data_IF_131159012877
#
_entry.id   IF_131159012877
#
_cell.length_a   1.000
_cell.length_b   1.000
_cell.length_c   1.000
_cell.angle_alpha   90.00
_cell.angle_beta   90.00
_cell.angle_gamma   90.00
#
_symmetry.space_group_name_H-M   'P 1'
#
loop_
_entity.id
_entity.type
_entity.pdbx_description
1 polymer ?
#
# COMPACT_ATOMS: atom_id res chain seq x y z
N UNK A 1 -50.73 1.28 8.18
CA UNK A 1 -49.61 0.87 8.27
C UNK A 1 -49.33 1.58 8.69
N UNK A 2 -48.93 2.11 9.99
CA UNK A 2 -49.05 3.22 10.71
C UNK A 2 -47.22 2.99 11.27
N UNK A 3 -46.69 3.66 11.26
CA UNK A 3 -45.14 3.76 12.59
C UNK A 3 -44.08 3.55 11.54
N UNK A 4 -43.64 4.24 10.40
CA UNK A 4 -42.18 3.84 10.13
C UNK A 4 -41.56 5.59 10.61
N UNK A 5 -40.83 5.66 11.50
CA UNK A 5 -40.43 6.74 11.79
C UNK A 5 -39.49 7.18 11.35
N UNK A 6 -39.82 8.37 10.68
CA UNK A 6 -38.45 8.58 9.77
C UNK A 6 -36.87 9.02 10.55
N UNK A 7 -36.02 8.01 9.60
CA UNK A 7 -34.43 8.01 10.44
C UNK A 7 -33.98 9.77 10.22
N UNK A 8 -34.11 10.37 11.44
CA UNK A 8 -33.01 11.66 11.14
C UNK A 8 -31.51 11.08 11.34
N UNK A 9 -30.99 11.79 10.12
CA UNK A 9 -29.48 12.03 9.73
C UNK A 9 -28.87 12.70 9.96
N UNK A 10 -27.47 12.43 10.80
CA UNK A 10 -26.63 13.76 11.01
C UNK A 10 -26.13 13.93 10.15
N UNK A 11 -25.45 15.61 10.19
CA UNK A 11 -24.70 16.00 9.27
C UNK A 11 -23.17 15.06 8.97
N UNK A 12 -23.37 14.99 7.69
CA UNK A 12 -22.20 14.34 6.99
C UNK A 12 -21.03 15.04 7.30
N UNK A 13 -20.06 14.48 8.10
CA UNK A 13 -18.87 15.28 7.72
C UNK A 13 -17.57 14.93 7.36
N UNK A 14 -18.00 13.97 6.42
CA UNK A 14 -16.62 13.10 5.56
C UNK A 14 -15.61 13.93 5.14
N UNK A 15 -14.64 13.94 5.06
CA UNK A 15 -13.26 14.57 4.71
C UNK A 15 -13.28 15.20 2.61
N UNK A 16 -14.03 13.20 2.74
CA UNK A 16 -14.58 13.54 0.63
C UNK A 16 -12.67 12.91 0.59
N UNK A 17 -11.87 12.68 1.37
CA UNK A 17 -10.30 12.16 1.18
C UNK A 17 -9.69 10.65 1.92
N UNK A 18 -9.11 10.04 1.14
CA UNK A 18 -8.40 8.85 1.48
C UNK A 18 -6.89 8.51 0.46
N UNK A 19 -6.47 7.89 1.34
CA UNK A 19 -4.95 7.44 0.82
C UNK A 19 -4.50 5.45 1.40
N UNK A 20 -4.35 5.24 0.35
CA UNK A 20 -4.39 3.75 -0.05
C UNK A 20 -2.75 3.39 0.92
N UNK A 21 -2.33 2.62 1.55
CA UNK A 21 -1.40 2.12 2.63
C UNK A 21 -1.07 0.31 2.02
N UNK A 22 0.29 0.44 2.13
CA UNK A 22 0.65 -1.36 2.22
C UNK A 22 0.18 -1.06 3.50
N UNK A 23 -0.08 -3.13 3.54
CA UNK A 23 -0.34 -3.41 5.30
C UNK A 23 0.40 -3.44 6.52
N UNK A 24 1.13 -3.72 5.90
CA UNK A 24 2.74 -2.98 6.94
C UNK A 24 3.34 -1.78 7.80
N UNK A 25 2.22 -0.71 6.56
CA UNK A 25 2.07 0.41 7.46
C UNK A 25 1.50 0.21 8.70
N UNK A 26 0.56 -0.26 8.49
CA UNK A 26 -0.82 -0.15 9.67
C UNK A 26 -0.43 -1.12 10.98
N UNK A 27 0.23 -2.66 10.21
CA UNK A 27 0.61 -3.53 11.02
C UNK A 27 1.97 -4.27 10.52
N UNK A 28 2.82 -4.29 11.56
CA UNK A 28 4.36 -4.98 11.33
C UNK A 28 4.49 -5.88 11.94
N UNK A 29 3.42 -6.25 12.58
CA UNK A 29 3.47 -7.89 12.85
C UNK A 29 2.97 -8.91 11.57
N UNK A 30 2.67 -8.41 10.56
CA UNK A 30 2.22 -8.57 8.98
C UNK A 30 4.02 -9.30 8.43
N UNK A 31 5.56 -8.74 8.73
CA UNK A 31 6.37 -8.35 7.91
C UNK A 31 6.97 -9.82 8.32
N UNK A 32 7.54 -10.52 7.94
CA UNK A 32 8.75 -11.58 8.18
C UNK A 32 9.61 -11.27 9.56
N UNK A 33 9.87 -12.53 10.25
CA UNK A 33 10.48 -12.49 11.30
C UNK A 33 12.17 -11.20 11.12
N UNK A 34 12.44 -10.58 11.84
CA UNK A 34 13.61 -9.98 11.80
C UNK A 34 13.62 -8.49 11.29
N UNK A 35 12.34 -7.97 10.39
CA UNK A 35 12.69 -6.78 9.80
C UNK A 35 11.54 -5.95 10.17
N UNK A 36 10.67 -5.92 11.40
CA UNK A 36 10.25 -4.95 11.63
C UNK A 36 11.24 -3.98 12.94
N UNK A 37 10.49 -2.88 12.92
CA UNK A 37 11.70 -1.74 13.49
C UNK A 37 10.60 -0.91 14.18
N UNK A 38 9.23 -1.46 14.72
CA UNK A 38 7.81 -0.87 15.24
C UNK A 38 7.19 -1.85 15.63
N UNK A 39 6.62 -1.74 16.71
CA UNK A 39 6.08 -3.17 17.56
C UNK A 39 4.42 -3.38 17.00
N UNK A 40 3.82 -1.96 16.03
CA UNK A 40 2.32 -2.30 15.42
C UNK A 40 2.41 -1.12 14.22
N UNK A 41 1.92 -0.22 14.09
CA UNK A 41 1.97 0.64 13.00
C UNK A 41 2.88 1.53 12.93
N UNK A 42 3.56 2.18 12.16
CA UNK A 42 4.44 3.19 11.52
C UNK A 42 3.47 4.48 11.78
N UNK A 43 3.50 4.69 13.17
CA UNK A 43 2.54 5.61 14.07
C UNK A 43 2.75 7.29 13.37
N UNK A 44 4.20 7.30 12.85
CA UNK A 44 4.76 8.78 12.11
C UNK A 44 3.94 9.14 10.86
N UNK A 45 3.52 7.72 9.98
CA UNK A 45 3.08 7.70 8.98
C UNK A 45 1.52 8.02 8.91
N UNK A 46 0.99 7.06 10.01
CA UNK A 46 -0.52 7.17 10.53
C UNK A 46 -1.23 8.46 11.21
N UNK A 47 -0.08 9.12 11.81
CA UNK A 47 -0.62 10.32 12.86
C UNK A 47 -0.34 11.35 11.62
N UNK A 48 0.13 11.25 10.64
CA UNK A 48 0.32 12.45 9.65
C UNK A 48 -0.85 12.39 9.07
N UNK A 49 -1.44 10.69 8.37
CA UNK A 49 -2.62 11.14 7.35
C UNK A 49 -3.85 11.69 8.64
N UNK A 50 -4.44 11.02 9.57
CA UNK A 50 -4.81 11.41 10.45
C UNK A 50 -5.30 12.76 10.85
N UNK A 51 -4.01 13.36 11.35
CA UNK A 51 -4.07 14.97 11.74
C UNK A 51 -4.30 15.33 10.81
N UNK A 52 -4.54 15.08 9.27
CA UNK A 52 -4.96 15.90 8.12
C UNK A 52 -6.47 15.63 7.70
N UNK A 53 -7.00 14.48 9.01
CA UNK A 53 -8.49 14.32 8.37
C UNK A 53 -8.88 13.42 7.42
N UNK A 54 -7.58 12.82 6.41
CA UNK A 54 -7.65 12.01 5.42
C UNK A 54 -7.79 10.01 5.75
N UNK A 55 -9.05 9.94 5.22
CA UNK A 55 -8.79 8.31 5.68
C UNK A 55 -7.86 7.36 4.94
N UNK A 56 -8.10 6.58 5.80
CA UNK A 56 -6.29 5.20 5.01
C UNK A 56 -7.31 4.03 4.74
N UNK A 57 -7.34 3.26 3.31
CA UNK A 57 -7.71 2.44 2.83
C UNK A 57 -6.35 1.22 2.72
N UNK A 58 -6.53 0.46 3.19
CA UNK A 58 -5.26 -0.67 3.96
C UNK A 58 -5.64 -1.47 2.46
N UNK A 59 -4.56 -1.85 1.54
CA UNK A 59 -4.49 -2.81 0.67
C UNK A 59 -4.19 -4.14 1.38
N UNK A 60 -4.36 -5.22 0.19
CA UNK A 60 -4.08 -6.78 0.96
C UNK A 60 -2.51 -6.69 0.99
N UNK A 61 -1.87 -7.61 1.98
CA UNK A 61 -0.37 -7.68 1.93
C UNK A 61 -0.47 -9.67 1.02
N UNK A 62 0.14 -9.52 0.14
CA UNK A 62 -0.10 -10.26 -0.83
C UNK A 62 0.95 -11.57 -0.22
N UNK A 63 2.16 -11.17 0.58
CA UNK A 63 2.96 -12.30 0.69
C UNK A 63 2.13 -13.22 2.10
N UNK A 64 1.54 -11.96 3.08
CA UNK A 64 0.81 -12.80 4.23
C UNK A 64 -0.53 -13.74 3.67
N UNK A 65 -1.26 -13.19 2.85
CA UNK A 65 -2.54 -13.92 2.32
C UNK A 65 -1.92 -15.25 1.64
N UNK A 66 -0.92 -15.30 0.76
CA UNK A 66 -0.72 -16.99 0.40
C UNK A 66 0.32 -17.34 0.64
N UNK A 67 1.41 -17.13 1.78
CA UNK A 67 2.31 -17.56 2.27
C UNK A 67 1.93 -18.13 3.45
N UNK A 68 1.35 -16.73 4.27
CA UNK A 68 0.94 -16.36 5.39
C UNK A 68 2.29 -16.15 6.41
N UNK A 69 2.27 -15.77 7.67
CA UNK A 69 3.17 -15.29 8.69
C UNK A 69 4.18 -16.14 9.06
N UNK A 70 4.40 -17.33 8.93
CA UNK A 70 5.43 -17.90 8.81
C UNK A 70 6.47 -18.55 7.93
N UNK A 71 6.72 -17.50 7.14
CA UNK A 71 7.29 -17.75 6.20
C UNK A 71 8.81 -17.00 5.95
N UNK A 72 9.60 -17.54 5.04
CA UNK A 72 10.84 -16.97 4.59
C UNK A 72 11.45 -15.67 4.14
N UNK A 73 12.21 -14.79 4.08
CA UNK A 73 12.45 -13.68 3.42
C UNK A 73 12.86 -14.60 1.91
N UNK A 74 12.13 -13.63 1.03
CA UNK A 74 12.36 -14.06 -0.48
C UNK A 74 13.11 -12.63 -1.42
N UNK A 75 13.24 -13.10 -2.65
CA UNK A 75 13.57 -12.32 -3.15
C UNK A 75 12.42 -11.98 -4.58
N UNK A 76 12.63 -10.94 -4.92
CA UNK A 76 11.68 -10.26 -6.50
C UNK A 76 11.28 -12.15 -6.89
N UNK A 77 12.32 -12.40 -7.54
CA UNK A 77 12.07 -13.42 -8.73
C UNK A 77 11.83 -14.68 -7.81
N UNK A 78 11.73 -14.86 -6.74
CA UNK A 78 11.16 -16.23 -6.13
C UNK A 78 9.58 -15.87 -5.96
N UNK A 79 9.03 -14.79 -5.74
CA UNK A 79 7.71 -13.89 -5.71
C UNK A 79 7.35 -13.53 -7.11
N UNK A 80 8.02 -13.42 -8.37
CA UNK A 80 7.64 -13.50 -9.75
C UNK A 80 7.99 -14.70 -10.53
N UNK A 81 6.68 -15.72 -9.76
CA UNK A 81 6.94 -16.98 -10.58
C UNK A 81 4.98 -17.01 -11.17
N UNK A 82 4.46 -17.28 -12.48
CA UNK A 82 3.49 -17.34 -12.95
C UNK A 82 2.24 -17.17 -12.07
N UNK A 83 2.34 -18.64 -10.82
CA UNK A 83 1.02 -18.43 -9.98
C UNK A 83 0.78 -17.16 -8.68
N UNK A 84 1.94 -16.72 -8.50
CA UNK A 84 1.84 -15.71 -7.23
C UNK A 84 1.71 -13.93 -7.97
N UNK A 85 2.45 -14.05 -9.22
CA UNK A 85 2.12 -12.79 -9.95
C UNK A 85 0.48 -12.75 -10.76
N UNK A 86 -0.16 -13.88 -11.11
CA UNK A 86 -1.46 -14.10 -11.21
C UNK A 86 -2.48 -13.48 -9.92
N UNK A 87 -1.83 -13.84 -9.11
CA UNK A 87 -2.11 -13.70 -7.85
C UNK A 87 -2.35 -11.95 -7.31
N UNK A 88 -0.98 -11.80 -7.25
CA UNK A 88 -1.10 -10.16 -7.46
C UNK A 88 -1.86 -9.47 -8.46
N UNK A 89 -2.02 -9.86 -9.57
CA UNK A 89 -2.79 -9.36 -10.53
C UNK A 89 -4.29 -9.19 -10.33
N UNK A 90 -4.98 -10.21 -9.65
CA UNK A 90 -5.81 -10.47 -9.10
C UNK A 90 -6.32 -9.21 -7.42
N UNK A 91 -5.15 -9.00 -6.54
CA UNK A 91 -5.24 -8.43 -5.94
C UNK A 91 -5.54 -6.96 -6.10
N UNK A 92 -4.61 -6.48 -6.95
CA UNK A 92 -4.16 -5.23 -7.68
C UNK A 92 -5.73 -5.01 -8.34
N UNK A 93 -6.28 -5.96 -9.22
CA UNK A 93 -7.38 -5.23 -9.55
C UNK A 93 -8.42 -4.69 -9.08
N UNK A 94 -8.68 -5.58 -7.78
CA UNK A 94 -9.28 -5.00 -7.04
C UNK A 94 -9.37 -3.58 -6.04
N UNK A 95 -8.01 -3.88 -5.93
CA UNK A 95 -7.31 -2.31 -5.16
C UNK A 95 -7.63 -0.88 -6.20
N UNK A 96 -7.36 -1.27 -7.73
CA UNK A 96 -7.71 -0.56 -8.69
C UNK A 96 -9.14 -0.46 -8.57
N UNK A 97 -10.08 -1.05 -8.59
CA UNK A 97 -11.16 -0.75 -8.51
C UNK A 97 -11.93 -0.27 -7.40
N UNK A 98 -11.50 -0.05 -6.05
CA UNK A 98 -11.59 0.50 -5.06
C UNK A 98 -11.03 2.27 -5.41
N UNK A 99 -9.80 2.10 -5.64
CA UNK A 99 -9.24 3.75 -6.01
C UNK A 99 -10.08 4.43 -7.21
N UNK A 100 -10.77 3.79 -8.37
CA UNK A 100 -11.68 4.20 -9.44
C UNK A 100 -12.93 4.88 -8.76
N UNK A 101 -13.25 3.97 -7.51
CA UNK A 101 -14.65 3.82 -6.80
C UNK A 101 -14.71 5.19 -5.54
N UNK A 102 -14.02 5.38 -5.35
CA UNK A 102 -13.14 6.49 -5.02
C UNK A 102 -13.30 7.77 -5.42
N UNK A 103 -12.77 8.12 -6.66
CA UNK A 103 -12.46 9.23 -7.64
C UNK A 103 -13.91 9.03 -8.47
N UNK A 104 -14.64 8.41 -8.88
CA UNK A 104 -15.86 8.46 -9.53
C UNK A 104 -16.94 8.53 -8.20
N UNK A 105 -16.91 8.90 -7.10
CA UNK A 105 -17.30 8.83 -5.88
C UNK A 105 -17.12 10.47 -6.01
N UNK A 106 -16.16 11.34 -6.53
CA UNK A 106 -15.67 12.37 -6.19
C UNK A 106 -14.71 12.51 -4.88
N UNK A 107 -14.49 11.40 -4.64
CA UNK A 107 -13.31 11.58 -3.45
C UNK A 107 -11.97 12.02 -3.97
N UNK A 108 -11.17 12.81 -3.21
CA UNK A 108 -9.57 12.30 -3.58
C UNK A 108 -8.76 11.43 -3.13
N UNK A 109 -8.47 10.76 -3.91
CA UNK A 109 -7.42 10.08 -3.59
C UNK A 109 -6.05 10.73 -3.52
N UNK A 110 -5.28 10.49 -1.99
CA UNK A 110 -4.13 11.53 -1.97
C UNK A 110 -2.76 10.15 -2.74
N UNK A 111 -3.07 9.35 -2.09
CA UNK A 111 -1.71 8.33 -2.96
C UNK A 111 -1.82 6.93 -2.54
N UNK A 112 -1.15 5.75 -3.23
CA UNK A 112 -1.06 4.80 -2.82
C UNK A 112 0.53 4.54 -2.31
N UNK A 113 0.59 4.01 -0.60
CA UNK A 113 2.07 3.80 -0.20
C UNK A 113 2.32 2.40 0.01
N UNK A 114 3.67 2.01 -1.23
CA UNK A 114 4.02 1.33 -0.65
C UNK A 114 5.18 1.43 -0.04
N UNK A 115 6.18 0.04 -0.22
CA UNK A 115 7.60 0.00 1.18
C UNK A 115 8.82 -0.50 -0.17
N UNK A 116 9.36 0.91 -0.26
CA UNK A 116 10.54 0.69 -1.07
C UNK A 116 11.31 -1.14 -0.21
N UNK A 117 12.41 -1.75 -1.01
CA UNK A 117 13.21 -3.03 -0.60
C UNK A 117 12.11 -4.10 -0.76
N UNK A 118 10.55 -3.87 -0.86
CA UNK A 118 10.19 -5.05 -0.71
C UNK A 118 10.35 -6.05 -2.03
N UNK A 119 10.04 -7.18 -2.13
CA UNK A 119 10.32 -8.15 -3.23
C UNK A 119 8.92 -7.84 -3.94
N UNK A 120 7.57 -7.62 -2.75
CA UNK A 120 6.67 -7.29 -3.37
C UNK A 120 5.61 -5.58 -3.94
N UNK A 121 5.68 -5.33 -2.60
CA UNK A 121 5.22 -4.06 -2.40
C UNK A 121 6.14 -2.63 -2.52
N UNK A 122 7.68 -3.32 -3.32
CA UNK A 122 8.51 -1.94 -3.58
C UNK A 122 7.62 -1.20 -4.67
N UNK A 123 8.34 0.16 -4.22
CA UNK A 123 7.46 1.00 -5.80
C UNK A 123 9.07 1.83 -6.22
N UNK A 124 10.03 2.19 -5.81
CA UNK A 124 10.94 2.76 -6.50
C UNK A 124 12.42 2.07 -6.54
N UNK A 125 12.28 0.80 -5.11
CA UNK A 125 13.23 0.14 -4.98
C UNK A 125 12.47 -1.52 -4.75
N UNK A 126 13.32 -2.81 -5.15
CA UNK A 126 13.47 -3.94 -4.84
C UNK A 126 14.07 -4.78 -4.43
N UNK A 127 14.25 -6.05 -4.43
CA UNK A 127 15.74 -7.22 -3.91
C UNK A 127 15.65 -8.06 -5.07
N UNK A 128 17.07 -8.62 -5.21
CA UNK A 128 17.53 -9.29 -6.03
C UNK A 128 18.61 -10.01 -5.56
N UNK A 129 18.82 -11.16 -6.70
CA UNK A 129 20.50 -11.87 -5.82
C UNK A 129 21.65 -11.14 -6.03
N UNK A 130 22.66 -11.43 -5.69
CA UNK A 130 24.01 -10.40 -5.82
C UNK A 130 24.91 -11.39 -6.91
N UNK A 131 24.89 -12.69 -6.53
CA UNK A 131 25.48 -13.75 -7.03
C UNK A 131 25.74 -14.86 -6.90
N UNK A 132 26.12 -16.35 -7.40
CA UNK A 132 25.91 -17.33 -6.51
C UNK A 132 24.64 -18.71 -7.24
N UNK A 133 24.40 -19.71 -6.17
CA UNK A 133 23.35 -20.04 -6.65
C UNK A 133 22.28 -19.91 -5.67
N UNK A 134 20.75 -19.60 -6.26
CA UNK A 134 19.78 -18.82 -5.54
C UNK A 134 18.64 -19.78 -5.91
N UNK A 135 18.44 -20.70 -4.50
CA UNK A 135 17.83 -21.43 -4.31
C UNK A 135 18.71 -22.70 -3.75
N UNK A 136 17.51 -24.06 -3.36
CA UNK A 136 17.91 -25.17 -2.79
C UNK A 136 17.99 -25.58 -1.66
N UNK A 137 18.30 -26.77 -0.46
CA UNK A 137 17.65 -27.08 0.30
C UNK A 137 18.42 -26.03 1.64
N UNK A 138 17.66 -25.59 2.43
CA UNK A 138 17.85 -24.79 3.49
C UNK A 138 18.77 -25.90 4.61
N UNK A 139 20.27 -25.99 4.35
CA UNK A 139 20.98 -26.98 5.58
C UNK A 139 21.61 -25.87 6.67
N UNK A 140 22.32 -26.86 7.51
CA UNK A 140 22.92 -25.41 8.68
C UNK A 140 24.03 -24.76 8.19
N UNK A 141 24.39 -24.81 7.37
CA UNK A 141 25.71 -23.99 6.06
C UNK A 141 24.79 -22.82 5.09
N UNK A 142 24.24 -23.32 4.79
CA UNK A 142 23.58 -22.26 4.11
C UNK A 142 22.53 -21.38 5.15
N UNK A 143 22.07 -21.75 6.52
CA UNK A 143 21.55 -20.86 7.29
C UNK A 143 22.91 -20.21 8.05
N UNK A 144 24.03 -20.55 7.77
CA UNK A 144 25.12 -19.92 8.54
C UNK A 144 25.61 -18.80 7.43
N UNK A 145 25.47 -19.24 6.34
CA UNK A 145 25.84 -18.51 5.21
C UNK A 145 24.80 -18.29 4.17
N UNK A 146 23.77 -17.49 4.48
CA UNK A 146 22.56 -16.99 3.33
C UNK A 146 23.17 -16.25 2.25
N UNK A 147 22.50 -16.55 1.25
CA UNK A 147 22.57 -15.61 -0.34
C UNK A 147 22.22 -14.48 0.18
N UNK A 148 23.66 -13.61 -0.32
CA UNK A 148 23.48 -12.62 -0.64
C UNK A 148 22.18 -11.66 -1.55
N UNK A 149 21.85 -10.58 -0.84
CA UNK A 149 20.79 -9.95 -1.56
C UNK A 149 21.22 -8.68 -2.15
N UNK A 150 20.79 -7.90 -2.91
CA UNK A 150 20.86 -6.20 -3.08
C UNK A 150 20.17 -5.52 -3.07
N UNK A 151 19.65 -4.68 -3.39
CA UNK A 151 18.68 -3.48 -3.68
C UNK A 151 18.96 -2.91 -4.89
N UNK A 152 17.87 -2.89 -5.98
CA UNK A 152 17.83 -2.44 -7.13
C UNK A 152 16.82 -1.76 -7.44
N UNK A 153 17.05 -0.79 -8.42
CA UNK A 153 15.82 -0.10 -9.10
C UNK A 153 14.58 -0.46 -9.53
N UNK A 154 13.36 -0.21 -9.09
CA UNK A 154 12.24 -1.17 -10.06
C UNK A 154 10.88 -1.51 -8.68
N UNK A 155 9.80 -1.43 -9.35
CA UNK A 155 8.50 -1.80 -8.57
C UNK A 155 8.87 -3.55 -7.92
N UNK A 156 8.62 -4.11 -6.56
CA UNK A 156 7.79 -5.03 -6.50
C UNK A 156 6.67 -5.90 -7.56
N UNK A 157 6.66 -7.41 -7.54
CA UNK A 157 5.34 -7.53 -7.81
C UNK A 157 4.02 -7.08 -8.04
N UNK A 158 3.43 -6.95 -6.70
CA UNK A 158 2.22 -6.23 -6.93
C UNK A 158 2.20 -5.14 -6.91
N UNK A 159 2.79 -4.04 -6.81
CA UNK A 159 2.90 -3.02 -7.11
C UNK A 159 3.52 -2.48 -8.92
N UNK A 160 4.17 -3.28 -9.52
CA UNK A 160 3.88 -3.71 -10.87
C UNK A 160 1.94 -3.72 -11.42
N UNK A 161 1.92 -4.65 -11.02
CA UNK A 161 0.44 -5.32 -11.39
C UNK A 161 -0.11 -3.99 -10.96
N UNK A 162 -0.44 -3.03 -9.63
CA UNK A 162 -1.34 -2.21 -9.32
C UNK A 162 -0.80 -1.12 -10.21
N UNK A 163 0.39 -0.55 -10.57
CA UNK A 163 0.76 0.28 -11.43
C UNK A 163 0.01 0.02 -13.13
N UNK A 164 0.00 -1.30 -13.33
CA UNK A 164 -0.46 -1.46 -15.04
C UNK A 164 -1.98 -1.46 -15.01
N UNK A 165 -2.68 -1.67 -13.55
CA UNK A 165 -4.05 -1.85 -13.79
C UNK A 165 -4.85 -0.54 -13.54
N UNK A 166 -3.88 0.46 -13.07
CA UNK A 166 -4.31 2.06 -12.94
C UNK A 166 -4.62 2.49 -13.98
N UNK A 167 -2.60 2.43 -14.85
CA UNK A 167 -2.72 2.88 -15.58
C UNK A 167 -3.52 2.29 -17.43
N UNK A 168 -3.94 1.01 -17.09
CA UNK A 168 -5.09 0.79 -18.24
C UNK A 168 -6.41 1.27 -18.29
N UNK A 169 -6.80 2.23 -16.90
CA UNK A 169 -8.03 2.52 -16.32
C UNK A 169 -7.71 4.28 -16.71
N UNK A 170 -6.79 4.73 -17.16
CA UNK A 170 -6.62 5.85 -16.84
C UNK A 170 -6.68 6.73 -15.65
N UNK A 171 -6.39 5.80 -14.71
CA UNK A 171 -6.00 6.54 -13.50
C UNK A 171 -4.57 6.86 -12.86
N UNK A 172 -4.65 8.48 -12.62
CA UNK A 172 -3.39 8.70 -12.18
C UNK A 172 -3.08 9.16 -10.59
N UNK A 173 -2.44 8.34 -10.05
CA UNK A 173 -2.59 8.79 -8.58
C UNK A 173 -1.13 8.67 -8.21
N UNK A 174 -0.76 9.70 -7.33
CA UNK A 174 0.57 9.21 -6.95
C UNK A 174 1.08 7.65 -5.99
N UNK A 175 2.33 7.20 -6.63
CA UNK A 175 2.63 6.18 -5.92
C UNK A 175 3.97 6.52 -5.00
N UNK A 176 3.91 6.20 -3.70
CA UNK A 176 5.19 7.00 -2.94
C UNK A 176 5.44 5.39 -2.27
N UNK A 177 7.29 5.23 -2.14
CA UNK A 177 7.77 4.43 -1.37
C UNK A 177 8.14 4.61 -0.18
N UNK A 178 7.58 4.00 0.84
CA UNK A 178 8.38 4.03 2.36
C UNK A 178 9.51 3.28 2.46
N UNK A 179 10.75 3.83 2.88
CA UNK A 179 11.75 2.80 2.82
C UNK A 179 11.76 2.38 4.21
N UNK A 180 12.07 0.81 3.76
CA UNK A 180 12.29 -0.49 4.55
C UNK A 180 13.17 -0.57 5.45
N UNK A 181 14.41 0.24 4.79
CA UNK A 181 15.87 0.12 4.99
C UNK A 181 16.72 1.25 4.98
N UNK A 182 17.44 1.75 6.00
CA UNK A 182 17.90 3.15 6.05
C UNK A 182 19.10 3.42 4.38
N UNK A 183 19.33 2.52 4.10
CA UNK A 183 19.99 2.59 2.92
C UNK A 183 19.18 3.01 1.88
N UNK A 184 18.10 2.42 1.60
CA UNK A 184 17.09 3.41 0.46
C UNK A 184 16.43 4.71 1.27
N UNK A 185 16.77 5.23 2.05
CA UNK A 185 16.47 6.90 2.73
C UNK A 185 15.71 6.82 4.22
N UNK A 186 15.84 7.80 5.04
CA UNK A 186 15.36 8.18 6.17
C UNK A 186 13.84 8.75 6.12
N UNK A 187 13.24 7.97 7.59
CA UNK A 187 11.72 8.50 7.75
C UNK A 187 11.22 9.78 7.05
N UNK A 188 12.52 10.54 7.55
CA UNK A 188 12.13 12.08 7.73
C UNK A 188 12.60 12.73 5.86
N UNK A 189 12.92 11.98 5.20
CA UNK A 189 12.62 11.94 3.69
C UNK A 189 11.50 11.55 3.07
N UNK A 190 11.17 10.40 3.61
CA UNK A 190 9.69 10.38 3.07
C UNK A 190 8.39 10.98 3.91
N UNK A 191 8.85 11.34 5.04
CA UNK A 191 7.67 12.47 5.90
C UNK A 191 7.96 13.71 5.14
N UNK A 192 8.81 14.08 4.53
CA UNK A 192 8.88 15.35 3.67
C UNK A 192 7.99 15.04 2.06
N UNK A 193 7.88 13.99 1.74
CA UNK A 193 7.29 13.50 0.73
C UNK A 193 5.82 13.36 0.91
N UNK A 194 5.83 12.60 2.21
CA UNK A 194 3.83 12.37 2.20
C UNK A 194 3.24 13.55 2.67
N UNK A 195 3.90 14.56 3.37
CA UNK A 195 3.28 15.75 3.53
C UNK A 195 3.19 16.93 2.33
N UNK A 196 3.99 16.73 1.36
CA UNK A 196 3.85 17.36 -0.07
C UNK A 196 2.76 16.61 -0.79
N UNK A 197 2.31 15.15 -0.55
CA UNK A 197 1.50 14.87 -1.18
C UNK A 197 0.01 15.00 -0.29
N UNK A 198 -0.08 15.11 1.01
CA UNK A 198 -1.39 15.45 1.76
C UNK A 198 -1.11 16.73 1.30
N UNK A 199 -0.67 18.04 1.46
CA UNK A 199 -0.80 19.23 1.36
C UNK A 199 -1.58 19.63 -0.24
N UNK A 200 -1.20 18.36 -1.43
CA UNK A 200 -1.87 18.37 -2.32
C UNK A 200 -2.93 18.14 -2.90
N UNK A 201 -3.36 16.91 -1.49
CA UNK A 201 -4.82 16.44 -1.75
C UNK A 201 -5.75 17.71 -0.75
N UNK A 202 -4.95 18.48 -0.33
CA UNK A 202 -5.60 19.04 0.93
C UNK A 202 -6.22 20.20 -0.05
N UNK A 203 -5.54 20.91 -0.99
CA UNK A 203 -5.76 22.04 -2.11
C UNK A 203 -6.96 21.38 -2.92
N UNK A 204 -7.38 20.24 -3.20
CA UNK A 204 -8.13 19.43 -4.03
C UNK A 204 -9.54 19.58 -3.18
N UNK A 205 -10.42 20.68 -4.00
CA UNK A 205 -11.60 19.87 -3.27
C UNK A 205 -12.46 19.01 -4.00
N UNK A 206 -12.84 17.62 -3.01
CA UNK A 206 -13.93 16.58 -3.09
C UNK A 206 -14.75 16.69 -3.46
N UNK A 207 -15.73 16.02 -4.65
CA UNK A 207 -16.83 16.53 -5.63
C UNK A 207 -18.21 15.83 -4.60
N UNK A 208 -17.47 14.88 -3.72
CA UNK A 208 -18.58 13.84 -3.08
C UNK A 208 -19.27 15.04 -1.92
N UNK A 209 -20.35 15.44 -2.78
CA UNK A 209 -21.14 16.10 -1.85
C UNK A 209 -22.51 15.60 -1.80
N UNK A 210 -22.90 16.04 -0.16
CA UNK A 210 -24.00 15.16 0.76
C UNK A 210 -25.28 15.89 -0.01
N UNK A 211 -25.26 17.04 -0.72
CA UNK A 211 -26.40 18.36 -0.92
C UNK A 211 -27.33 17.91 -2.06
N UNK A 212 -26.79 17.10 -3.36
CA UNK A 212 -27.49 17.29 -4.33
C UNK A 212 -28.69 15.64 -4.10
N UNK A 213 -28.97 15.56 -3.09
CA UNK A 213 -30.36 14.76 -2.92
C UNK A 213 -31.60 15.06 -1.89
N UNK A 214 -31.34 16.30 -1.54
CA UNK A 214 -32.04 17.01 -0.68
C UNK A 214 -33.04 18.04 -1.57
N UNK A 215 -32.26 18.68 -2.93
CA UNK A 215 -33.10 19.56 -3.98
C UNK A 215 -34.51 19.51 -4.73
N UNK A 216 -34.70 18.22 -4.12
CA UNK A 216 -35.71 18.07 -5.59
C UNK A 216 -36.65 16.73 -4.70
N UNK A 217 -38.21 17.54 -4.51
CA UNK A 217 -38.96 16.86 -4.01
C UNK A 217 -39.50 17.90 -2.53
#
# INVERSE_FOLDING_TARGET
MEGASRVKLSEDVRSGRVIFVSHCILNQNSKVYGIAYRPAAITEVVNCILKNNIGIVQMPCPESTYWGLRRWAMLKEQYDVPRFREYCRELAREVANQVVEYLRSGYVVAAIIGCDGSPVCGVNWTNTYVSGQWGGFITKETFRNPPKQKLVKGMGVFMEELSRELRNRGVEVPIIGYPEMKELGGIDEFMKVLERVVKEALRREPRASPTNHQRSG
#
